data_IF_389888568661
#
_entry.id   IF_389888568661
#
_cell.length_a   1.000
_cell.length_b   1.000
_cell.length_c   1.000
_cell.angle_alpha   90.00
_cell.angle_beta   90.00
_cell.angle_gamma   90.00
#
_symmetry.space_group_name_H-M   'P 1'
#
loop_
_entity.id
_entity.type
_entity.pdbx_description
1 polymer ?
#
# COMPACT_ATOMS: atom_id res chain seq x y z
N UNK A 1 4.43 2.96 -14.93
CA UNK A 1 5.75 2.97 -14.76
C UNK A 1 6.49 4.30 -14.46
N UNK A 2 6.92 4.42 -13.41
CA UNK A 2 7.16 5.44 -13.00
C UNK A 2 8.91 5.33 -13.16
N UNK A 3 9.59 6.70 -13.00
CA UNK A 3 11.18 6.42 -13.00
C UNK A 3 11.94 5.81 -11.88
N UNK A 4 12.85 5.45 -12.30
CA UNK A 4 13.73 4.19 -12.31
C UNK A 4 14.31 4.31 -10.98
N UNK A 5 13.81 5.01 -9.62
CA UNK A 5 14.30 5.40 -8.41
C UNK A 5 12.75 6.18 -7.49
N UNK A 6 12.07 6.12 -8.42
CA UNK A 6 10.17 7.00 -7.80
C UNK A 6 10.10 6.14 -6.60
N UNK A 7 8.83 6.14 -6.06
CA UNK A 7 8.30 5.63 -4.63
C UNK A 7 6.84 6.19 -4.52
N UNK A 8 6.41 5.44 -4.07
CA UNK A 8 4.78 5.94 -3.71
C UNK A 8 4.94 6.09 -2.23
N UNK A 9 4.58 7.43 -1.43
CA UNK A 9 4.72 8.14 -0.30
C UNK A 9 3.48 8.90 0.02
N UNK A 10 3.64 8.55 1.30
CA UNK A 10 2.11 9.00 1.99
C UNK A 10 2.70 9.49 3.50
N UNK A 11 2.58 10.53 4.02
CA UNK A 11 2.82 10.84 5.24
C UNK A 11 1.40 10.93 6.17
N UNK A 12 0.35 10.23 6.35
CA UNK A 12 -0.73 10.20 6.65
C UNK A 12 -0.99 8.52 6.85
N UNK A 13 -0.76 8.09 6.29
CA UNK A 13 -0.63 5.86 6.15
C UNK A 13 0.61 5.55 5.63
N UNK A 14 1.67 5.64 6.63
CA UNK A 14 2.95 4.97 6.94
C UNK A 14 3.02 3.96 8.24
N UNK A 15 4.31 2.98 7.94
CA UNK A 15 4.02 2.37 9.50
C UNK A 15 5.02 2.84 9.98
N UNK A 16 4.43 2.53 11.42
CA UNK A 16 5.70 3.48 11.90
C UNK A 16 7.22 2.39 12.18
N UNK A 17 7.22 1.36 11.20
CA UNK A 17 8.75 0.75 11.69
C UNK A 17 9.53 1.26 10.21
N UNK A 18 8.55 2.63 9.40
CA UNK A 18 9.60 3.25 8.54
C UNK A 18 10.58 4.07 8.92
N UNK A 19 11.66 3.82 8.23
CA UNK A 19 13.01 4.19 8.31
C UNK A 19 13.34 6.07 8.23
N UNK A 20 11.99 6.77 7.71
CA UNK A 20 11.58 8.54 8.16
C UNK A 20 11.29 8.51 6.51
N UNK A 21 11.28 8.05 5.07
CA UNK A 21 11.46 8.47 4.20
C UNK A 21 9.42 8.24 3.95
N UNK A 22 8.89 7.63 4.83
CA UNK A 22 7.35 7.61 4.18
C UNK A 22 6.90 6.39 2.92
N UNK A 23 7.68 5.81 2.77
CA UNK A 23 7.77 4.77 1.43
C UNK A 23 6.51 3.58 1.35
N UNK A 24 6.97 3.17 2.91
CA UNK A 24 6.21 1.85 3.37
C UNK A 24 4.86 2.68 4.01
N UNK A 25 3.72 1.94 2.89
CA UNK A 25 2.50 2.38 2.64
C UNK A 25 1.24 1.81 3.48
N UNK A 26 0.61 2.09 4.15
CA UNK A 26 -0.27 1.00 5.14
C UNK A 26 -2.05 1.57 4.84
N UNK A 27 -1.83 0.63 3.29
CA UNK A 27 -2.93 0.53 2.85
C UNK A 27 -4.41 -0.24 3.29
N UNK A 28 -5.65 0.48 3.10
CA UNK A 28 -6.60 0.03 3.37
C UNK A 28 -7.70 -1.19 2.85
N UNK A 29 -8.02 -2.76 3.44
CA UNK A 29 -8.54 -3.24 2.18
C UNK A 29 -9.92 -2.68 1.69
N UNK A 30 -10.31 -1.67 2.06
CA UNK A 30 -11.63 -0.75 1.64
C UNK A 30 -11.59 -0.09 0.14
N UNK A 31 -10.28 -0.25 -0.15
CA UNK A 31 -10.04 0.60 -1.48
C UNK A 31 -9.73 -0.61 -2.31
N UNK A 32 -9.71 -2.01 -1.76
CA UNK A 32 -9.69 -3.37 -2.99
C UNK A 32 -10.74 -3.06 -4.14
N UNK A 33 -10.64 -3.50 -5.43
CA UNK A 33 -11.57 -3.96 -6.31
C UNK A 33 -12.60 -4.97 -5.75
N UNK A 34 -13.70 -4.76 -6.09
CA UNK A 34 -15.06 -5.42 -5.50
C UNK A 34 -14.91 -6.60 -6.57
N UNK A 35 -14.04 -7.50 -6.14
CA UNK A 35 -13.78 -8.74 -7.19
C UNK A 35 -13.75 -10.20 -6.68
N UNK A 36 -14.79 -11.07 -5.92
CA UNK A 36 -14.13 -11.78 -5.44
C UNK A 36 -13.19 -13.17 -5.56
N UNK A 37 -13.58 -13.07 -7.71
CA UNK A 37 -12.18 -14.38 -7.75
C UNK A 37 -11.15 -13.79 -7.96
N UNK A 38 -11.01 -12.25 -7.59
CA UNK A 38 -9.42 -11.91 -8.08
C UNK A 38 -8.78 -11.61 -6.09
N UNK A 39 -9.73 -11.11 -5.33
CA UNK A 39 -9.15 -10.86 -4.27
C UNK A 39 -9.06 -12.30 -2.88
N UNK A 40 -9.82 -13.01 -3.74
CA UNK A 40 -9.99 -13.94 -2.67
C UNK A 40 -11.60 -13.44 -1.60
N UNK A 41 -11.68 -14.31 -0.64
CA UNK A 41 -12.38 -13.64 0.40
C UNK A 41 -12.01 -12.21 1.34
N UNK A 42 -13.03 -11.52 1.22
CA UNK A 42 -12.40 -10.19 1.57
C UNK A 42 -11.84 -9.74 3.17
N UNK A 43 -10.18 -9.56 2.81
CA UNK A 43 -9.71 -9.12 3.95
C UNK A 43 -10.04 -7.97 4.85
N UNK A 44 -10.12 -7.93 6.01
CA UNK A 44 -10.30 -6.91 6.89
C UNK A 44 -9.23 -6.54 7.37
N UNK A 45 -7.73 -6.92 7.44
CA UNK A 45 -6.44 -6.87 7.70
C UNK A 45 -6.10 -5.34 7.15
N UNK A 46 -5.13 -4.39 7.39
CA UNK A 46 -4.33 -3.76 6.56
C UNK A 46 -3.18 -4.49 6.04
N UNK A 47 -2.85 -3.77 4.76
CA UNK A 47 -1.80 -4.59 3.16
C UNK A 47 -0.55 -3.37 3.25
N UNK A 48 0.67 -4.02 3.73
CA UNK A 48 1.98 -2.98 3.61
C UNK A 48 2.04 -3.36 2.22
N UNK A 49 2.51 -1.77 1.32
CA UNK A 49 3.19 -1.62 0.25
C UNK A 49 4.33 -0.61 0.09
N UNK A 50 5.25 -1.16 -0.50
CA UNK A 50 6.67 -0.08 -0.83
C UNK A 50 6.75 -0.46 -1.85
N UNK A 51 6.82 0.25 -3.05
CA UNK A 51 7.43 0.30 -4.63
C UNK A 51 6.74 1.57 -4.91
N UNK A 52 7.01 1.13 -6.48
CA UNK A 52 6.70 2.12 -7.57
C UNK A 52 5.31 2.26 -8.02
N UNK A 53 4.56 3.41 -8.71
CA UNK A 53 3.37 3.59 -9.24
C UNK A 53 3.46 3.08 -10.83
#
# INVERSE_FOLDING_TARGET
>A
MDEESAAVIDHFNFDASDDGDHTRIVVTPKNLINAPTIIGTQNTKPILFEGTG
#
